data_IF_309465422125
#
_entry.id   IF_309465422125
#
_cell.length_a   1.000
_cell.length_b   1.000
_cell.length_c   1.000
_cell.angle_alpha   90.00
_cell.angle_beta   90.00
_cell.angle_gamma   90.00
#
_symmetry.space_group_name_H-M   'P 1'
#
loop_
_entity.id
_entity.type
_entity.pdbx_description
1 polymer ?
#
# COMPACT_ATOMS: atom_id res chain seq x y z
N UNK A 1 7.31 -11.13 0.24
CA UNK A 1 6.38 -11.14 1.02
C UNK A 1 6.87 -11.79 2.59
N UNK A 2 6.28 -11.10 3.80
CA UNK A 2 6.01 -11.92 4.55
C UNK A 2 4.76 -12.60 5.22
N UNK A 3 4.23 -12.98 4.10
CA UNK A 3 2.97 -13.88 4.13
C UNK A 3 3.52 -15.28 4.58
N UNK A 4 2.86 -15.80 5.76
CA UNK A 4 3.64 -17.25 6.18
C UNK A 4 3.74 -18.50 5.26
N UNK A 5 2.62 -18.79 4.65
CA UNK A 5 2.39 -19.91 3.73
C UNK A 5 3.16 -19.57 2.02
N UNK A 6 3.12 -17.82 1.85
CA UNK A 6 4.35 -18.14 0.42
C UNK A 6 5.62 -18.48 0.71
N UNK A 7 5.99 -17.69 2.51
CA UNK A 7 7.71 -18.10 2.97
C UNK A 7 7.71 -19.45 3.19
N UNK A 8 6.48 -20.64 3.82
CA UNK A 8 6.93 -22.02 3.64
C UNK A 8 7.06 -22.39 2.22
N UNK A 9 5.90 -22.33 1.66
CA UNK A 9 6.26 -22.27 0.32
C UNK A 9 7.54 -22.76 -0.48
N UNK A 10 7.79 -21.04 -0.30
CA UNK A 10 9.74 -21.16 -1.04
C UNK A 10 10.28 -21.99 -0.65
N UNK A 11 10.36 -22.10 1.11
CA UNK A 11 11.49 -22.63 1.62
C UNK A 11 11.53 -23.99 1.38
N UNK A 12 10.27 -24.54 1.36
CA UNK A 12 10.20 -25.74 1.04
C UNK A 12 10.34 -26.47 -0.81
N UNK A 13 10.12 -25.25 -1.52
CA UNK A 13 10.04 -25.85 -2.56
C UNK A 13 11.02 -25.05 -3.62
N UNK A 14 11.20 -23.94 -3.61
CA UNK A 14 12.06 -23.20 -4.01
C UNK A 14 11.40 -22.07 -5.82
N UNK A 15 10.20 -22.68 -5.90
CA UNK A 15 9.65 -22.03 -6.89
C UNK A 15 8.36 -20.73 -6.99
N UNK A 16 9.30 -19.91 -7.00
CA UNK A 16 8.65 -18.43 -7.32
C UNK A 16 7.09 -18.84 -7.82
N UNK A 17 6.73 -19.31 -9.11
CA UNK A 17 5.80 -19.77 -9.55
C UNK A 17 4.54 -20.11 -8.59
N UNK A 18 4.70 -20.52 -7.57
CA UNK A 18 4.15 -21.58 -6.53
C UNK A 18 3.35 -20.26 -5.61
N UNK A 19 4.48 -19.28 -5.37
CA UNK A 19 4.72 -18.54 -4.28
C UNK A 19 4.25 -17.70 -4.71
N UNK A 20 3.36 -17.22 -6.12
CA UNK A 20 2.67 -15.98 -6.58
C UNK A 20 1.09 -16.64 -6.44
N UNK A 21 1.28 -18.05 -6.64
CA UNK A 21 -0.63 -18.84 -7.07
C UNK A 21 -1.06 -18.64 -5.22
N UNK A 22 0.08 -18.69 -4.26
CA UNK A 22 -0.80 -18.67 -2.94
C UNK A 22 -0.63 -16.91 -2.78
N UNK A 23 -0.13 -16.18 -3.30
CA UNK A 23 -0.32 -14.44 -3.10
C UNK A 23 -1.60 -14.35 -3.96
N UNK A 24 -1.87 -14.56 -5.01
CA UNK A 24 -3.09 -14.50 -5.71
C UNK A 24 -4.21 -15.42 -5.02
N UNK A 25 -4.39 -16.15 -4.47
CA UNK A 25 -5.48 -17.06 -3.54
C UNK A 25 -5.69 -16.03 -2.41
N UNK A 26 -4.29 -15.56 -1.73
CA UNK A 26 -4.35 -14.51 -0.48
C UNK A 26 -5.47 -13.50 -0.92
N UNK A 27 -5.39 -12.63 -2.32
CA UNK A 27 -5.45 -11.54 -2.59
C UNK A 27 -7.49 -11.65 -3.21
N UNK A 28 -7.67 -12.83 -4.05
CA UNK A 28 -8.87 -13.24 -3.56
C UNK A 28 -9.47 -13.38 -2.47
N UNK A 29 -8.98 -14.28 -1.53
CA UNK A 29 -9.59 -14.76 0.02
C UNK A 29 -10.26 -13.01 0.13
N UNK A 30 -9.44 -11.48 0.25
CA UNK A 30 -9.71 -10.56 0.39
C UNK A 30 -10.69 -10.27 0.10
N UNK A 31 -10.40 -10.38 -1.27
CA UNK A 31 -12.17 -9.91 -2.49
C UNK A 31 -12.86 -10.12 -1.86
N UNK A 32 -13.26 -11.54 -1.40
CA UNK A 32 -14.36 -12.42 -1.22
C UNK A 32 -14.69 -11.64 0.33
N UNK A 33 -13.84 -11.46 0.81
CA UNK A 33 -13.90 -11.00 2.51
C UNK A 33 -14.83 -9.38 2.33
N UNK A 34 -14.33 -8.79 1.31
CA UNK A 34 -14.97 -7.56 1.25
C UNK A 34 -16.23 -7.36 1.12
N UNK A 35 -16.82 -8.58 -0.13
CA UNK A 35 -18.13 -8.85 -0.22
C UNK A 35 -19.39 -9.39 0.90
N UNK A 36 -18.20 -10.31 1.78
CA UNK A 36 -18.96 -10.38 3.02
C UNK A 36 -19.00 -9.51 4.43
N UNK A 37 -17.88 -8.97 4.23
CA UNK A 37 -17.80 -8.37 5.95
C UNK A 37 -17.80 -6.47 6.02
N UNK A 38 -17.94 -6.07 4.56
CA UNK A 38 -18.28 -4.53 4.50
C UNK A 38 -19.24 -4.11 4.29
N UNK A 39 -20.02 -3.41 4.57
CA UNK A 39 -20.91 -2.45 4.05
C UNK A 39 -21.33 -2.39 2.44
N UNK A 40 -22.59 -3.19 1.96
CA UNK A 40 -22.61 -3.28 0.54
C UNK A 40 -22.65 -1.97 0.04
N UNK A 41 -23.22 -1.10 0.41
CA UNK A 41 -22.54 0.33 -0.33
C UNK A 41 -21.63 0.54 -1.13
N UNK A 42 -20.41 0.33 0.17
CA UNK A 42 -19.33 0.96 0.35
C UNK A 42 -17.95 -0.24 -0.81
N UNK A 43 -18.82 -1.30 -1.08
CA UNK A 43 -17.86 -2.72 -2.02
C UNK A 43 -17.55 -2.06 -3.10
N UNK A 44 -17.93 -1.14 -4.34
CA UNK A 44 -17.31 -0.91 -5.24
C UNK A 44 -16.29 0.12 -4.84
N UNK A 45 -16.22 0.95 -3.61
CA UNK A 45 -15.63 1.83 -3.48
C UNK A 45 -14.50 1.33 -2.54
N UNK A 46 -14.57 0.45 -1.99
CA UNK A 46 -13.20 -0.78 -1.38
C UNK A 46 -12.49 -1.16 -2.42
N UNK A 47 -13.17 -1.93 -3.64
CA UNK A 47 -12.21 -2.21 -4.58
C UNK A 47 -11.72 -1.22 -5.73
N UNK A 48 -12.55 -0.48 -5.64
CA UNK A 48 -11.90 0.80 -6.75
C UNK A 48 -10.55 1.48 -5.54
N UNK A 49 -10.84 1.81 -4.69
CA UNK A 49 -9.02 2.37 -3.33
C UNK A 49 -8.29 0.61 -3.70
N UNK A 50 -8.59 -0.36 -3.85
CA UNK A 50 -7.32 -1.51 -3.29
C UNK A 50 -7.25 -1.89 -4.30
N UNK A 51 -7.55 -1.84 -5.65
CA UNK A 51 -7.19 -1.90 -7.25
C UNK A 51 -6.02 -0.81 -7.54
N UNK A 52 -6.38 0.62 -7.18
CA UNK A 52 -5.87 1.41 -7.08
C UNK A 52 -4.04 1.41 -6.37
N UNK A 53 -4.24 0.88 -5.79
CA UNK A 53 -2.86 0.92 -4.88
C UNK A 53 -1.61 0.82 -5.67
N UNK A 54 -1.10 -0.05 -6.52
CA UNK A 54 0.17 -0.23 -7.39
C UNK A 54 0.01 1.03 -7.99
N UNK A 55 -1.14 1.66 -8.83
CA UNK A 55 -0.78 2.90 -9.76
C UNK A 55 -0.70 3.61 -8.58
N UNK A 56 -1.06 3.97 -7.14
CA UNK A 56 -0.98 4.91 -6.52
C UNK A 56 0.68 5.22 -6.37
N UNK A 57 0.90 4.13 -5.66
CA UNK A 57 2.11 4.22 -5.75
C UNK A 57 3.87 3.98 -6.49
N UNK A 58 2.98 3.65 -7.65
CA UNK A 58 3.92 4.06 -8.94
C UNK A 58 4.47 5.52 -9.58
N UNK A 59 3.48 6.54 -8.90
CA UNK A 59 3.24 8.01 -9.36
C UNK A 59 4.78 8.57 -8.26
N UNK A 60 5.16 9.66 -9.24
CA UNK A 60 5.97 10.61 -8.67
C UNK A 60 5.92 11.12 -7.26
N UNK A 61 4.78 11.66 -7.28
CA UNK A 61 4.25 11.88 -5.72
C UNK A 61 3.21 11.35 -5.64
N UNK A 62 3.71 10.50 -4.74
CA UNK A 62 2.71 9.35 -4.19
C UNK A 62 1.70 9.69 -3.31
N UNK A 63 1.05 11.12 -2.65
CA UNK A 63 0.09 11.58 -2.27
C UNK A 63 -0.91 10.39 -2.82
N UNK A 64 -1.51 10.32 -1.97
CA UNK A 64 -3.06 9.47 -2.93
C UNK A 64 -4.64 10.42 -3.18
N UNK A 65 -4.14 9.65 -4.83
CA UNK A 65 -5.03 11.19 -5.31
C UNK A 65 -6.39 10.55 -5.56
N UNK A 66 -7.43 10.76 -4.85
CA UNK A 66 -8.68 10.44 -5.87
C UNK A 66 -9.32 10.81 -6.87
N UNK A 67 -8.57 11.17 -7.86
CA UNK A 67 -8.76 11.43 -9.20
C UNK A 67 -8.71 10.56 -9.82
N UNK A 68 -7.63 9.44 -9.70
CA UNK A 68 -6.89 8.42 -10.05
C UNK A 68 -7.57 7.46 -10.23
N UNK A 69 -9.17 7.64 -8.62
CA UNK A 69 -10.05 6.49 -9.05
C UNK A 69 -11.09 6.88 -9.86
N UNK A 70 -11.74 7.73 -10.26
CA UNK A 70 -12.64 8.59 -10.88
C UNK A 70 -12.18 10.08 -10.94
N UNK A 71 -12.40 10.29 -12.02
CA UNK A 71 -12.18 11.91 -12.36
C UNK A 71 -12.93 12.93 -11.78
N UNK A 72 -14.27 12.45 -10.94
CA UNK A 72 -15.06 13.17 -10.29
C UNK A 72 -14.93 12.79 -8.65
N UNK A 73 -14.20 11.87 -8.45
CA UNK A 73 -13.33 11.29 -7.14
C UNK A 73 -13.43 12.38 -5.85
N UNK A 74 -14.26 12.38 -4.89
CA UNK A 74 -13.46 13.57 -3.88
C UNK A 74 -13.14 12.60 -2.61
N UNK A 75 -12.81 12.85 -1.46
CA UNK A 75 -11.88 12.42 -0.57
C UNK A 75 -13.15 11.78 0.38
N UNK A 76 -14.07 12.88 0.11
CA UNK A 76 -15.13 11.91 1.30
C UNK A 76 -16.14 11.20 0.66
N UNK A 77 -15.89 10.80 -0.43
CA UNK A 77 -16.96 9.49 -0.92
C UNK A 77 -16.04 8.15 -0.77
N UNK A 78 -14.56 8.06 -0.64
CA UNK A 78 -13.96 7.42 -0.25
C UNK A 78 -13.47 6.95 1.31
N UNK A 79 -13.71 7.95 2.30
CA UNK A 79 -13.35 7.88 3.56
C UNK A 79 -13.55 6.34 4.43
N UNK A 80 -14.43 6.10 3.98
CA UNK A 80 -16.07 5.13 4.71
C UNK A 80 -14.46 4.01 4.21
N UNK A 81 -14.18 3.37 2.65
CA UNK A 81 -13.58 2.61 2.19
C UNK A 81 -12.84 2.48 2.95
N UNK A 82 -11.51 3.40 3.08
CA UNK A 82 -9.85 3.81 3.40
C UNK A 82 -9.94 3.09 4.36
N UNK A 83 -10.59 3.88 5.22
CA UNK A 83 -10.52 3.44 6.78
C UNK A 83 -11.06 2.10 7.30
N UNK A 84 -12.43 1.28 6.16
CA UNK A 84 -12.30 -0.03 5.96
C UNK A 84 -10.96 -0.92 5.82
N UNK A 85 -10.42 -0.71 4.85
CA UNK A 85 -9.14 -1.37 4.64
C UNK A 85 -8.02 -1.10 5.52
N UNK A 86 -7.72 -0.02 5.99
CA UNK A 86 -7.19 0.39 6.90
C UNK A 86 -7.24 -0.26 8.24
N UNK A 87 -8.50 -0.40 9.07
CA UNK A 87 -8.86 -1.30 9.96
C UNK A 87 -8.87 -2.67 10.02
N UNK A 88 -8.64 -3.13 8.82
CA UNK A 88 -9.13 -4.59 8.37
C UNK A 88 -7.56 -5.19 7.92
N UNK A 89 -6.69 -3.95 8.45
CA UNK A 89 -4.55 -3.67 8.40
C UNK A 89 -4.28 -4.48 7.18
N UNK A 90 -5.18 -4.00 5.70
CA UNK A 90 -4.65 -4.28 4.24
C UNK A 90 -3.91 -3.38 3.77
N UNK A 91 -3.87 -2.20 4.16
CA UNK A 91 -3.13 -0.78 3.81
C UNK A 91 -3.04 -0.12 5.16
N UNK A 92 -1.51 0.69 4.87
CA UNK A 92 -1.07 1.30 5.74
C UNK A 92 -0.86 2.61 5.01
N UNK A 93 -0.94 3.66 5.84
CA UNK A 93 -1.77 5.16 5.41
C UNK A 93 -0.07 5.75 6.47
N UNK A 94 0.13 6.66 5.82
CA UNK A 94 1.30 7.47 6.03
C UNK A 94 0.62 9.06 5.82
N UNK A 95 0.92 9.67 7.32
CA UNK A 95 0.28 11.46 6.82
C UNK A 95 1.32 11.97 6.52
N UNK A 96 1.07 13.31 6.34
CA UNK A 96 1.94 14.24 5.96
C UNK A 96 2.03 15.33 7.09
N UNK A 97 3.05 15.49 7.68
CA UNK A 97 3.63 16.43 8.94
C UNK A 97 4.00 17.53 8.61
N UNK A 98 2.70 18.48 8.72
CA UNK A 98 2.85 19.80 8.60
C UNK A 98 4.14 20.37 8.72
N UNK A 99 4.62 20.23 10.44
CA UNK A 99 5.81 21.17 11.31
C UNK A 99 5.99 19.85 11.48
N UNK A 100 7.59 19.68 11.49
CA UNK A 100 8.09 19.04 12.54
C UNK A 100 8.55 19.21 13.92
N UNK A 101 7.77 18.61 14.97
CA UNK A 101 7.29 18.50 16.70
C UNK A 101 7.07 17.28 16.99
N UNK A 102 7.11 17.52 18.04
CA UNK A 102 6.39 16.87 18.78
C UNK A 102 4.99 16.98 19.97
N UNK A 103 4.03 16.00 20.31
CA UNK A 103 3.74 14.71 19.38
C UNK A 103 3.58 14.72 17.58
N UNK A 104 4.10 14.23 16.82
CA UNK A 104 4.05 13.76 15.58
C UNK A 104 1.96 13.96 14.74
N UNK A 105 1.86 13.30 15.74
CA UNK A 105 0.85 13.61 15.62
C UNK A 105 -0.26 14.68 15.48
N UNK A 106 0.07 15.12 16.57
CA UNK A 106 -0.56 17.05 16.77
C UNK A 106 -0.57 17.37 15.39
N UNK A 107 0.49 17.31 14.59
CA UNK A 107 0.88 17.88 13.12
C UNK A 107 0.69 17.43 12.27
N UNK A 108 -0.02 16.10 11.97
CA UNK A 108 -0.33 15.24 11.32
C UNK A 108 -1.48 16.11 10.20
N UNK A 109 -1.40 16.13 8.75
CA UNK A 109 -2.82 16.68 8.16
C UNK A 109 -3.03 15.04 7.21
N UNK A 110 -4.47 15.03 7.90
CA UNK A 110 -4.94 13.98 8.04
C UNK A 110 -5.54 13.79 6.61
N UNK A 111 -5.78 14.81 5.76
CA UNK A 111 -6.55 15.08 4.41
C UNK A 111 -5.10 14.83 2.65
N UNK A 112 -3.94 14.35 3.84
CA UNK A 112 -2.95 14.66 2.93
C UNK A 112 -1.65 12.99 3.41
N UNK A 113 -2.14 11.73 2.50
CA UNK A 113 -1.41 11.06 3.05
C UNK A 113 -0.91 9.95 1.90
N UNK A 114 -0.09 8.90 2.05
CA UNK A 114 0.59 8.24 1.19
C UNK A 114 -0.24 6.26 1.38
N UNK A 115 -0.08 5.69 0.53
CA UNK A 115 -0.96 4.43 1.12
C UNK A 115 0.25 3.62 0.54
N UNK A 116 0.51 2.80 1.22
CA UNK A 116 1.48 1.68 1.30
C UNK A 116 0.18 0.19 0.84
N UNK A 117 0.69 -1.17 0.36
CA UNK A 117 0.03 -2.49 1.22
C UNK A 117 1.14 -2.63 2.36
N UNK A 118 -0.02 -3.55 2.66
CA UNK A 118 0.38 -4.76 4.05
C UNK A 118 1.62 -5.51 4.18
N UNK A 119 1.94 -5.55 2.90
CA UNK A 119 2.74 -6.46 2.44
C UNK A 119 3.12 -6.12 1.35
N UNK A 120 4.95 -6.57 0.78
CA UNK A 120 5.52 -6.30 -0.69
C UNK A 120 5.45 -7.28 -1.59
N UNK A 121 5.41 -8.56 -1.62
CA UNK A 121 5.03 -9.61 -2.29
C UNK A 121 3.14 -9.64 -2.66
N UNK A 122 2.80 -9.21 -1.90
CA UNK A 122 0.97 -9.29 -1.84
C UNK A 122 1.01 -8.26 -2.91
N UNK A 123 1.87 -7.05 -2.99
CA UNK A 123 2.12 -5.29 -3.54
C UNK A 123 2.27 -5.96 -4.96
N UNK A 124 3.67 -7.03 -5.44
CA UNK A 124 4.20 -7.38 -6.45
C UNK A 124 3.13 -8.35 -7.40
N UNK A 125 2.10 -9.13 -6.72
CA UNK A 125 1.27 -9.77 -7.16
C UNK A 125 0.07 -8.81 -7.38
N UNK A 126 -0.56 -7.92 -7.13
CA UNK A 126 -1.50 -6.62 -7.38
C UNK A 126 -0.89 -6.40 -8.68
N UNK A 127 0.63 -5.65 -8.78
CA UNK A 127 1.03 -5.31 -9.54
C UNK A 127 1.56 -6.25 -11.20
N UNK A 128 0.99 -7.27 -11.07
CA UNK A 128 1.08 -8.25 -11.97
C UNK A 128 2.63 -8.26 -12.37
N UNK A 129 3.85 -8.09 -11.66
CA UNK A 129 4.76 -8.18 -11.96
C UNK A 129 5.49 -9.57 -11.54
N UNK A 130 6.17 -10.18 -12.70
CA UNK A 130 6.69 -11.51 -12.34
C UNK A 130 8.00 -11.90 -11.27
N UNK A 131 7.92 -13.23 -10.25
CA UNK A 131 8.40 -12.84 -9.19
C UNK A 131 9.85 -13.03 -10.09
N UNK A 132 10.56 -13.39 -11.25
CA UNK A 132 11.80 -13.49 -11.87
C UNK A 132 12.54 -11.84 -11.81
N UNK A 133 11.32 -11.02 -12.28
CA UNK A 133 11.50 -9.29 -12.59
C UNK A 133 12.52 -9.10 -11.13
N UNK A 134 11.26 -9.23 -10.14
CA UNK A 134 11.71 -8.93 -8.66
C UNK A 134 13.18 -9.37 -8.57
N UNK A 135 13.66 -11.11 -8.61
CA UNK A 135 14.74 -11.03 -7.93
C UNK A 135 16.10 -10.75 -9.00
N UNK A 136 15.51 -10.79 -10.14
CA UNK A 136 16.70 -10.44 -11.04
C UNK A 136 17.27 -9.62 -11.57
N UNK A 137 15.81 -8.14 -11.75
CA UNK A 137 15.62 -6.68 -11.78
C UNK A 137 15.05 -6.90 -13.40
N UNK A 138 14.53 -5.92 -13.70
CA UNK A 138 14.48 -5.81 -15.63
C UNK A 138 14.71 -4.28 -15.56
N UNK A 139 14.99 -3.92 -16.57
CA UNK A 139 14.98 -1.63 -16.82
C UNK A 139 13.50 -1.72 -16.68
N UNK A 140 12.34 -1.98 -16.93
CA UNK A 140 11.07 -1.65 -17.16
C UNK A 140 10.24 -1.91 -15.33
N UNK A 141 11.17 -2.00 -14.33
CA UNK A 141 11.04 -2.29 -13.35
C UNK A 141 11.58 -1.59 -12.39
N UNK A 142 12.93 -0.88 -12.55
CA UNK A 142 13.03 0.44 -12.46
C UNK A 142 12.57 1.61 -11.94
N UNK A 143 11.41 2.49 -12.77
CA UNK A 143 10.86 2.97 -12.57
C UNK A 143 9.95 2.62 -11.12
N UNK A 144 9.23 1.51 -10.90
CA UNK A 144 8.93 1.06 -9.57
C UNK A 144 9.39 0.38 -8.09
N UNK A 145 10.57 0.37 -8.50
CA UNK A 145 11.86 -0.34 -7.80
C UNK A 145 11.40 0.66 -6.37
N UNK A 146 11.45 1.97 -6.34
CA UNK A 146 11.39 2.76 -5.18
C UNK A 146 10.28 2.63 -4.52
N UNK A 147 9.02 2.56 -5.16
CA UNK A 147 7.56 2.22 -4.84
C UNK A 147 7.79 0.86 -3.85
N UNK A 148 8.35 -0.21 -4.45
CA UNK A 148 8.78 -1.29 -3.40
C UNK A 148 9.48 -1.09 -2.32
N UNK A 149 10.38 -0.67 -2.43
CA UNK A 149 11.13 -0.14 -1.32
C UNK A 149 10.79 0.64 0.11
N UNK A 150 10.06 1.57 -0.43
CA UNK A 150 9.31 2.50 0.70
C UNK A 150 8.08 1.99 1.10
N UNK A 151 7.31 0.60 0.41
CA UNK A 151 6.49 -0.20 1.02
C UNK A 151 7.12 -1.01 2.12
N UNK A 152 8.24 -1.58 1.35
CA UNK A 152 8.62 -2.72 2.26
C UNK A 152 9.30 -1.92 3.83
N UNK A 153 9.72 -1.02 3.53
CA UNK A 153 10.13 0.16 4.65
C UNK A 153 8.76 0.96 5.80
N UNK A 154 8.29 1.25 5.09
CA UNK A 154 6.09 1.33 5.43
C UNK A 154 5.94 0.03 6.66
N UNK A 155 5.95 -1.47 5.87
CA UNK A 155 5.78 -2.59 6.55
C UNK A 155 6.27 -2.90 7.62
N UNK A 156 7.48 -2.85 7.39
CA UNK A 156 8.52 -2.98 8.82
C UNK A 156 8.20 -2.01 9.65
N UNK A 157 8.31 -0.50 9.45
CA UNK A 157 8.29 0.36 10.48
C UNK A 157 7.07 0.12 11.26
N UNK A 158 5.91 -0.18 10.98
CA UNK A 158 4.60 -0.78 11.51
C UNK A 158 4.99 -1.77 12.15
N UNK A 159 5.51 -2.26 11.50
CA UNK A 159 5.62 -4.21 12.62
C UNK A 159 6.82 -3.97 14.21
N UNK A 160 7.49 -2.98 13.73
CA UNK A 160 8.22 -2.35 14.57
C UNK A 160 7.59 -1.51 15.77
N UNK A 161 6.75 -0.39 15.30
CA UNK A 161 6.35 0.93 16.14
C UNK A 161 4.98 0.06 16.58
N UNK A 162 4.05 -0.43 15.83
CA UNK A 162 2.33 -0.42 15.96
C UNK A 162 1.79 0.18 15.38
N UNK A 163 2.28 1.03 14.17
CA UNK A 163 1.54 1.87 13.42
C UNK A 163 1.82 3.39 13.57
N UNK A 164 1.32 4.08 13.25
CA UNK A 164 1.60 5.76 13.46
C UNK A 164 2.52 6.22 11.75
N UNK A 165 2.07 5.59 10.34
CA UNK A 165 3.51 6.43 9.85
C UNK A 165 3.23 7.85 9.33
N UNK A 166 4.27 8.81 9.60
CA UNK A 166 4.23 10.01 8.90
C UNK A 166 5.39 10.29 8.05
N UNK A 167 5.55 11.15 7.15
CA UNK A 167 6.32 11.62 6.00
C UNK A 167 6.29 13.22 6.05
N UNK A 168 7.14 14.41 5.41
CA UNK A 168 7.35 15.59 5.87
C UNK A 168 7.94 15.72 4.14
N UNK A 169 7.73 16.72 3.49
CA UNK A 169 7.94 17.85 2.86
C UNK A 169 8.15 18.78 3.11
N UNK A 170 9.06 19.76 2.39
CA UNK A 170 9.24 21.64 2.71
C UNK A 170 8.25 21.60 1.37
N UNK A 171 7.42 22.89 1.55
CA UNK A 171 6.24 24.04 0.50
C UNK A 171 6.47 23.89 -0.01
N UNK A 172 7.85 23.98 -0.93
CA UNK A 172 7.81 23.74 -2.28
C UNK A 172 8.44 22.25 -2.96
N UNK A 173 8.35 21.39 -2.10
CA UNK A 173 8.13 20.25 -2.51
C UNK A 173 9.81 19.62 -2.86
N UNK A 174 10.95 20.24 -2.40
CA UNK A 174 12.78 20.20 -3.41
C UNK A 174 12.81 18.92 -1.92
N UNK A 175 12.55 18.62 -1.03
CA UNK A 175 13.11 17.79 0.34
C UNK A 175 12.18 17.00 0.63
N UNK A 176 11.85 16.06 1.10
CA UNK A 176 10.95 14.94 1.43
C UNK A 176 11.84 13.89 2.68
N UNK A 177 11.21 13.63 3.15
CA UNK A 177 11.32 12.84 4.43
C UNK A 177 10.58 11.37 4.29
N UNK A 178 11.13 10.41 3.43
CA UNK A 178 9.99 9.46 3.42
C UNK A 178 9.19 8.95 4.72
N UNK A 179 9.79 8.71 5.82
CA UNK A 179 9.45 8.24 7.14
C UNK A 179 10.08 9.21 8.74
N UNK A 180 9.02 9.39 9.04
CA UNK A 180 9.64 10.22 10.34
C UNK A 180 9.01 9.20 11.59
#
# INVERSE_FOLDING_TARGET
GGMPEAVECYAKNRHFSEVRTIQNEILNAYVLDFAKHAPHQDIPKLMQVWDSIPAQLARENRKFQFAALKSTARARDYENAILWLENAGLILRCFLITKPGQPLTAYADRSSFKVYALDIGLLGAMARISPEILVHGHVLFQEFKGAFIENYVAQTLVGITGGGLHYWKNEAATAEIDFL
#
